data_IF_007405493147
#
_entry.id   IF_007405493147
#
_cell.length_a   1.000
_cell.length_b   1.000
_cell.length_c   1.000
_cell.angle_alpha   90.00
_cell.angle_beta   90.00
_cell.angle_gamma   90.00
#
_symmetry.space_group_name_H-M   'P 1'
#
loop_
_entity.id
_entity.type
_entity.pdbx_description
1 polymer ?
#
# COMPACT_ATOMS: atom_id res chain seq x y z
N UNK A 1 36.53 2.86 14.15
CA UNK A 1 35.57 2.10 13.31
C UNK A 1 34.29 1.58 13.58
N UNK A 2 33.00 2.32 13.43
CA UNK A 2 32.03 1.55 13.95
C UNK A 2 31.76 0.59 13.75
N UNK A 3 31.27 -0.21 14.82
CA UNK A 3 30.87 -1.53 14.91
C UNK A 3 29.65 -1.92 14.12
N UNK A 4 29.25 -3.53 13.91
CA UNK A 4 28.26 -3.72 13.02
C UNK A 4 27.24 -3.68 14.38
N UNK A 5 27.74 -3.78 15.54
CA UNK A 5 26.56 -3.90 15.60
C UNK A 5 25.89 -2.24 16.45
N UNK A 6 26.83 -1.54 16.82
CA UNK A 6 26.39 -0.13 16.48
C UNK A 6 25.67 0.44 15.51
N UNK A 7 25.61 -0.09 14.32
CA UNK A 7 25.04 0.11 13.25
C UNK A 7 23.67 -0.27 13.20
N UNK A 8 23.59 -1.65 13.57
CA UNK A 8 22.52 -2.78 13.71
C UNK A 8 21.78 -1.82 14.94
N UNK A 9 22.28 -1.87 16.17
CA UNK A 9 21.50 -1.17 17.18
C UNK A 9 20.76 0.08 16.91
N UNK A 10 21.77 0.83 16.10
CA UNK A 10 20.80 1.96 15.62
C UNK A 10 20.11 1.61 14.38
N UNK A 11 19.81 0.85 13.86
CA UNK A 11 18.86 0.74 12.88
C UNK A 11 17.89 0.12 12.85
N UNK A 12 17.82 -0.85 14.09
CA UNK A 12 16.47 -1.94 14.91
C UNK A 12 15.80 -0.94 15.24
N UNK A 13 16.06 -0.09 16.00
CA UNK A 13 15.36 0.59 17.23
C UNK A 13 14.46 1.87 16.28
N UNK A 14 15.06 2.39 15.34
CA UNK A 14 14.28 3.49 14.79
C UNK A 14 13.57 3.42 13.67
N UNK A 15 13.44 1.72 12.91
CA UNK A 15 13.57 1.06 12.08
C UNK A 15 11.75 0.91 11.87
N UNK A 16 11.19 0.02 12.56
CA UNK A 16 10.12 -0.37 12.90
C UNK A 16 8.88 0.19 13.69
N UNK A 17 9.49 0.82 14.89
CA UNK A 17 8.12 1.51 15.58
C UNK A 17 8.37 3.12 14.78
N UNK A 18 9.38 4.17 14.33
CA UNK A 18 9.43 5.05 13.43
C UNK A 18 8.70 4.97 12.02
N UNK A 19 8.69 3.77 11.23
CA UNK A 19 7.82 3.44 9.73
C UNK A 19 5.96 3.30 10.74
N UNK A 20 5.93 2.38 11.35
CA UNK A 20 4.49 2.96 11.84
C UNK A 20 4.04 4.08 12.40
N UNK A 21 4.71 4.70 12.80
CA UNK A 21 4.44 6.39 13.36
C UNK A 21 4.60 6.64 11.72
N UNK A 22 5.52 6.76 11.25
CA UNK A 22 5.71 7.55 9.80
C UNK A 22 4.07 7.73 8.94
N UNK A 23 3.27 5.98 8.90
CA UNK A 23 2.46 5.94 8.24
C UNK A 23 1.67 6.63 8.54
N UNK A 24 0.81 6.57 9.97
CA UNK A 24 0.11 6.98 11.22
C UNK A 24 0.13 8.58 10.88
N UNK A 25 1.43 9.39 10.67
CA UNK A 25 1.19 10.60 10.02
C UNK A 25 0.62 11.17 9.00
N UNK A 26 1.01 10.46 8.12
CA UNK A 26 1.26 10.17 6.49
C UNK A 26 -0.21 10.47 6.08
N UNK A 27 -1.47 9.05 7.14
CA UNK A 27 -2.35 8.75 6.87
C UNK A 27 -3.34 10.38 7.35
N UNK A 28 -3.20 10.60 8.36
CA UNK A 28 -3.25 11.89 9.17
C UNK A 28 -3.35 13.59 8.61
N UNK A 29 -2.38 13.23 7.70
CA UNK A 29 -1.72 14.61 6.59
C UNK A 29 -2.88 14.36 5.86
N UNK A 30 -2.79 13.00 5.06
CA UNK A 30 -4.13 13.09 4.08
C UNK A 30 -5.96 12.89 4.60
N UNK A 31 -5.85 12.87 5.76
CA UNK A 31 -7.29 13.43 6.85
C UNK A 31 -7.64 14.80 6.62
N UNK A 32 -6.22 15.53 6.88
CA UNK A 32 -6.26 16.87 7.17
C UNK A 32 -6.90 17.56 5.72
N UNK A 33 -5.65 17.42 4.49
CA UNK A 33 -6.41 17.23 3.26
C UNK A 33 -7.74 17.30 2.97
N UNK A 34 -8.27 15.86 3.13
CA UNK A 34 -9.52 15.56 3.15
C UNK A 34 -10.70 16.43 3.26
N UNK A 35 -10.44 16.91 4.66
CA UNK A 35 -11.69 17.61 5.37
C UNK A 35 -11.70 19.12 4.87
N UNK A 36 -10.72 19.87 4.25
CA UNK A 36 -10.35 20.47 4.04
C UNK A 36 -11.07 20.48 2.02
N UNK A 37 -10.28 19.51 1.38
CA UNK A 37 -11.12 18.91 0.18
C UNK A 37 -12.38 18.66 0.20
N UNK A 38 -13.14 18.05 1.42
CA UNK A 38 -14.74 18.06 1.46
C UNK A 38 -15.58 19.42 2.07
N UNK A 39 -14.31 20.04 2.45
CA UNK A 39 -15.13 21.88 2.67
C UNK A 39 -15.55 22.25 1.68
N UNK A 40 -14.72 22.06 0.62
CA UNK A 40 -14.69 22.75 -1.00
C UNK A 40 -15.75 22.22 -1.73
N UNK A 41 -15.96 20.64 -1.63
CA UNK A 41 -16.92 19.83 -2.15
C UNK A 41 -16.22 19.27 -3.48
N UNK A 42 -15.27 18.87 -3.23
CA UNK A 42 -14.38 17.85 -4.07
C UNK A 42 -14.16 16.72 -4.26
N UNK A 43 -14.81 16.42 -3.09
CA UNK A 43 -14.99 15.28 -2.24
C UNK A 43 -16.47 14.52 -3.26
N UNK A 44 -17.44 15.53 -3.05
CA UNK A 44 -18.55 14.93 -4.00
C UNK A 44 -18.05 15.32 -5.54
N UNK A 45 -17.82 15.30 -6.10
CA UNK A 45 -17.17 15.18 -7.33
C UNK A 45 -17.37 13.70 -7.60
N UNK A 46 -18.39 12.80 -8.31
CA UNK A 46 -18.76 11.77 -8.71
C UNK A 46 -18.29 10.96 -10.04
N UNK A 47 -17.00 10.13 -10.07
CA UNK A 47 -17.42 9.56 -11.87
C UNK A 47 -18.76 8.95 -11.74
N UNK A 48 -18.68 9.46 -13.16
CA UNK A 48 -20.00 8.89 -13.67
C UNK A 48 -19.91 7.78 -14.16
N UNK A 49 -20.75 6.73 -13.65
CA UNK A 49 -20.27 4.99 -14.04
C UNK A 49 -21.04 4.58 -14.30
N UNK A 50 -22.21 5.13 -14.91
CA UNK A 50 -23.30 4.52 -15.78
C UNK A 50 -23.09 4.00 -16.64
N UNK A 51 -21.92 4.54 -17.58
CA UNK A 51 -21.21 4.26 -18.60
C UNK A 51 -20.67 2.23 -18.45
N UNK A 52 -20.64 1.89 -17.28
CA UNK A 52 -19.97 0.81 -17.07
C UNK A 52 -20.78 -0.07 -16.36
N UNK A 53 -21.99 -0.09 -16.18
CA UNK A 53 -22.69 -0.94 -15.82
C UNK A 53 -24.34 -0.35 -15.62
N UNK A 54 -25.44 -0.61 -15.45
CA UNK A 54 -26.90 -0.45 -15.14
C UNK A 54 -26.79 -0.73 -13.08
N UNK A 55 -26.01 -1.28 -12.89
CA UNK A 55 -25.59 -1.57 -11.47
C UNK A 55 -24.49 -0.46 -10.89
N UNK A 56 -25.04 0.04 -10.20
CA UNK A 56 -23.84 1.21 -9.78
C UNK A 56 -22.86 0.39 -8.80
N UNK A 57 -23.20 -0.61 -7.89
CA UNK A 57 -22.54 -1.21 -6.70
C UNK A 57 -21.10 -1.77 -7.70
N UNK A 58 -21.61 -2.65 -8.59
CA UNK A 58 -20.83 -3.38 -9.55
C UNK A 58 -19.59 -2.71 -10.30
N UNK A 59 -20.18 -1.47 -10.77
CA UNK A 59 -19.68 -0.67 -11.54
C UNK A 59 -19.06 0.06 -10.79
N UNK A 60 -19.27 0.38 -9.02
CA UNK A 60 -18.43 1.20 -8.40
C UNK A 60 -16.96 0.54 -7.81
N UNK A 61 -17.33 -1.27 -7.72
CA UNK A 61 -16.34 -2.05 -7.36
C UNK A 61 -15.24 -2.87 -8.78
N UNK A 62 -16.02 -2.64 -9.48
CA UNK A 62 -15.43 -2.69 -10.96
C UNK A 62 -14.25 -2.03 -11.20
N UNK A 63 -14.94 -0.39 -10.80
CA UNK A 63 -13.67 1.00 -11.35
C UNK A 63 -13.08 0.73 -10.46
N UNK A 64 -13.23 0.76 -8.70
CA UNK A 64 -11.70 0.46 -7.98
C UNK A 64 -10.88 -0.52 -8.23
N UNK A 65 -10.87 -1.82 -8.63
CA UNK A 65 -10.41 -2.87 -9.44
C UNK A 65 -9.48 -2.44 -10.42
N UNK A 66 -10.24 -1.43 -10.99
CA UNK A 66 -9.14 -1.08 -12.36
C UNK A 66 -8.41 -0.28 -12.41
N UNK A 67 -8.28 0.92 -10.88
CA UNK A 67 -7.41 1.92 -10.55
C UNK A 67 -6.58 1.21 -9.79
N UNK A 68 -7.02 -0.08 -9.21
CA UNK A 68 -5.84 -0.98 -8.18
C UNK A 68 -4.55 -1.47 -9.22
N UNK A 69 -5.22 -1.57 -9.95
CA UNK A 69 -4.57 -2.53 -11.47
C UNK A 69 -3.45 -1.87 -11.97
N UNK A 70 -4.54 -0.47 -12.41
CA UNK A 70 -3.69 0.66 -12.85
C UNK A 70 -2.07 0.81 -12.06
N UNK A 71 -2.52 1.02 -10.48
CA UNK A 71 -1.51 1.74 -9.81
C UNK A 71 -0.69 0.73 -9.30
N UNK A 72 -0.86 -0.49 -9.51
CA UNK A 72 -0.26 -1.63 -9.10
C UNK A 72 0.86 -1.93 -10.57
N UNK A 73 0.42 -1.63 -11.63
CA UNK A 73 1.59 -1.66 -12.67
C UNK A 73 2.48 -0.57 -12.81
N UNK A 74 1.83 0.93 -12.19
CA UNK A 74 2.82 1.87 -12.46
C UNK A 74 3.75 1.59 -11.35
N UNK A 75 3.19 1.29 -9.61
CA UNK A 75 4.19 1.00 -8.80
C UNK A 75 5.59 -0.13 -9.15
N UNK A 76 4.74 -1.07 -9.75
CA UNK A 76 6.05 -2.38 -10.26
C UNK A 76 6.81 -1.38 -11.67
N UNK A 77 6.34 -0.93 -12.47
CA UNK A 77 7.38 0.25 -13.37
C UNK A 77 8.23 0.50 -12.95
N UNK A 78 7.84 1.29 -11.81
CA UNK A 78 8.67 2.51 -10.98
C UNK A 78 9.98 1.54 -10.50
N UNK A 79 9.60 0.20 -9.43
CA UNK A 79 10.33 -0.77 -8.84
C UNK A 79 11.21 -1.28 -9.93
N UNK A 80 10.73 -1.84 -10.88
CA UNK A 80 11.68 -2.33 -11.69
C UNK A 80 12.50 -1.59 -12.43
N UNK A 81 12.38 0.21 -12.71
CA UNK A 81 13.30 0.43 -13.40
C UNK A 81 14.65 1.04 -12.32
N UNK A 82 13.66 1.55 -11.19
CA UNK A 82 14.80 1.99 -9.95
C UNK A 82 15.71 0.98 -9.15
N UNK A 83 15.27 -0.44 -9.15
CA UNK A 83 15.64 -1.30 -8.11
C UNK A 83 16.52 -2.45 -8.97
N UNK A 84 16.16 -3.03 -10.13
CA UNK A 84 16.62 -3.77 -10.79
C UNK A 84 18.08 -4.27 -10.54
N UNK A 85 18.79 -3.46 -11.06
CA UNK A 85 19.93 -3.11 -11.09
C UNK A 85 20.84 -3.83 -9.59
N UNK A 86 20.45 -2.86 -8.46
CA UNK A 86 21.13 -2.93 -7.26
C UNK A 86 20.79 -4.15 -6.49
N UNK A 87 19.28 -4.73 -6.92
CA UNK A 87 18.37 -5.83 -6.26
C UNK A 87 19.29 -6.82 -7.30
N UNK A 88 19.19 -7.32 -7.94
CA UNK A 88 20.31 -7.81 -9.14
C UNK A 88 22.02 -8.46 -8.43
N UNK A 89 22.47 -7.17 -7.80
CA UNK A 89 23.85 -7.08 -7.50
C UNK A 89 23.77 -7.68 -5.71
N UNK A 90 22.95 -7.31 -5.48
CA UNK A 90 23.04 -7.72 -3.87
C UNK A 90 22.34 -9.08 -3.61
N UNK A 91 21.46 -9.58 -5.11
CA UNK A 91 21.14 -11.53 -5.00
C UNK A 91 22.23 -11.85 -5.22
N UNK A 92 23.20 -11.72 -6.18
CA UNK A 92 24.48 -12.04 -6.80
C UNK A 92 25.58 -12.53 -5.72
N UNK A 93 26.16 -11.54 -5.01
CA UNK A 93 26.64 -11.38 -3.70
C UNK A 93 26.04 -12.69 -2.77
N UNK A 94 24.87 -12.47 -2.27
CA UNK A 94 24.24 -13.40 -1.54
C UNK A 94 24.50 -14.88 -2.39
N UNK A 95 24.00 -15.42 -3.29
CA UNK A 95 23.99 -16.46 -4.36
C UNK A 95 25.70 -17.18 -4.19
N UNK A 96 26.58 -16.13 -4.44
CA UNK A 96 28.29 -16.18 -4.51
C UNK A 96 28.39 -16.29 -2.71
N UNK A 97 27.66 -15.79 -2.10
CA UNK A 97 28.14 -16.36 -0.44
C UNK A 97 27.68 -17.83 0.01
N UNK A 98 26.74 -18.02 -0.62
CA UNK A 98 25.81 -19.17 -0.24
C UNK A 98 26.41 -20.63 -0.87
N UNK A 99 27.45 -19.97 -1.93
CA UNK A 99 27.96 -21.53 -2.70
C UNK A 99 29.17 -21.59 -2.23
N UNK A 100 29.99 -20.34 -1.96
CA UNK A 100 31.24 -20.75 -1.02
C UNK A 100 30.91 -21.28 0.68
N UNK A 101 30.16 -20.92 0.64
CA UNK A 101 29.54 -21.53 2.22
C UNK A 101 29.73 -23.13 1.75
N UNK A 102 28.78 -23.50 0.70
CA UNK A 102 28.52 -25.28 0.15
C UNK A 102 29.66 -25.91 0.02
N UNK A 103 30.90 -24.94 -0.60
CA UNK A 103 32.15 -25.87 -0.47
C UNK A 103 33.16 -25.70 0.74
N UNK A 104 32.88 -24.57 1.71
CA UNK A 104 33.41 -25.31 3.36
C UNK A 104 32.77 -24.96 3.95
N UNK A 105 31.49 -25.84 4.59
CA UNK A 105 30.87 -25.86 5.58
C UNK A 105 30.77 -25.03 7.01
N UNK A 106 32.26 -25.52 7.42
CA UNK A 106 32.59 -25.56 8.57
C UNK A 106 33.62 -24.27 8.57
N UNK A 107 33.40 -22.67 7.67
CA UNK A 107 33.71 -21.55 7.90
C UNK A 107 33.21 -20.80 8.54
N UNK A 108 33.42 -20.54 9.36
CA UNK A 108 32.37 -19.57 10.40
C UNK A 108 32.60 -17.92 9.67
N UNK A 109 33.40 -17.41 9.02
CA UNK A 109 33.78 -16.34 8.22
C UNK A 109 32.59 -16.77 7.33
N UNK A 110 32.73 -17.43 6.13
CA UNK A 110 31.64 -17.46 4.86
C UNK A 110 29.92 -17.48 5.55
N UNK A 111 29.75 -18.09 6.80
CA UNK A 111 28.63 -18.35 7.67
C UNK A 111 28.52 -16.86 7.87
N UNK A 112 29.09 -15.88 8.14
CA UNK A 112 28.42 -15.34 8.99
C UNK A 112 28.18 -14.28 7.48
N UNK A 113 29.06 -14.23 6.25
CA UNK A 113 28.95 -13.09 5.33
C UNK A 113 27.77 -13.45 4.58
N UNK A 114 27.19 -14.90 4.16
CA UNK A 114 26.38 -15.36 3.94
C UNK A 114 24.92 -14.39 4.59
N UNK A 115 25.01 -14.86 6.19
CA UNK A 115 24.31 -14.37 7.32
C UNK A 115 24.20 -12.63 7.01
N UNK A 116 25.22 -12.19 6.68
CA UNK A 116 24.99 -10.76 6.23
C UNK A 116 24.58 -10.38 4.92
N UNK A 117 24.64 -10.63 3.90
CA UNK A 117 24.30 -10.49 2.87
C UNK A 117 22.94 -10.94 2.63
N UNK A 118 22.50 -12.12 3.25
CA UNK A 118 20.59 -12.52 3.58
C UNK A 118 19.98 -11.15 4.55
N UNK A 119 20.53 -10.53 5.41
CA UNK A 119 20.37 -9.34 6.38
C UNK A 119 19.97 -7.96 5.28
N UNK A 120 21.34 -7.53 4.22
CA UNK A 120 21.25 -6.78 3.27
C UNK A 120 20.03 -6.95 2.40
N UNK A 121 19.89 -8.07 1.65
CA UNK A 121 19.04 -8.67 0.74
C UNK A 121 17.19 -8.27 1.46
N UNK A 122 17.32 -8.85 2.27
CA UNK A 122 15.76 -8.38 3.26
C UNK A 122 15.48 -7.39 3.44
N UNK A 123 16.85 -6.22 4.33
CA UNK A 123 16.25 -4.89 4.96
C UNK A 123 15.85 -4.13 3.04
N UNK A 124 16.59 -3.81 2.02
CA UNK A 124 16.80 -3.61 1.23
C UNK A 124 15.08 -3.68 0.48
N UNK A 125 14.36 -4.95 0.46
CA UNK A 125 13.19 -6.06 -0.04
C UNK A 125 12.22 -5.10 0.63
N UNK A 126 12.45 -4.87 2.16
CA UNK A 126 11.51 -4.34 3.18
C UNK A 126 11.18 -2.69 3.02
N UNK A 127 12.58 -2.26 2.64
CA UNK A 127 12.48 -0.78 2.43
C UNK A 127 12.13 -0.23 0.79
N UNK A 128 12.17 -1.19 -0.22
CA UNK A 128 11.31 -0.98 -1.14
C UNK A 128 9.98 -1.27 -1.04
N UNK A 129 9.59 -2.05 -0.69
CA UNK A 129 8.40 -2.17 0.17
C UNK A 129 7.47 -1.11 0.78
N UNK A 130 8.08 -0.98 1.72
CA UNK A 130 7.62 0.65 2.33
C UNK A 130 7.41 1.96 1.55
N UNK A 131 8.52 1.80 0.69
CA UNK A 131 8.39 3.07 -0.06
C UNK A 131 6.96 2.90 -1.16
N UNK A 132 7.47 1.61 -1.68
CA UNK A 132 5.89 1.24 -2.37
C UNK A 132 4.92 1.46 -1.87
N UNK A 133 4.43 1.23 -0.08
CA UNK A 133 3.49 1.19 -0.09
C UNK A 133 3.22 3.19 0.25
N UNK A 134 4.08 3.36 0.45
CA UNK A 134 3.48 4.74 0.71
C UNK A 134 3.27 5.83 -0.55
N UNK A 135 3.76 5.36 -1.44
CA UNK A 135 3.86 6.07 -2.87
C UNK A 135 2.40 5.63 -3.12
N UNK A 136 2.00 4.27 -2.98
CA UNK A 136 0.62 3.86 -3.54
C UNK A 136 -0.50 4.38 -2.63
N UNK A 137 -0.17 4.35 -1.53
CA UNK A 137 -1.15 5.13 -0.28
C UNK A 137 -1.18 6.82 -1.15
N UNK A 138 -0.57 7.39 -0.94
CA UNK A 138 -0.20 8.48 -1.51
C UNK A 138 -1.22 8.27 -3.20
N UNK A 139 -1.22 8.01 -3.40
CA UNK A 139 -1.96 7.82 -5.19
C UNK A 139 -3.19 7.96 -4.52
N UNK A 140 -3.79 6.96 -4.44
CA UNK A 140 -4.72 6.46 -3.54
C UNK A 140 -5.31 7.49 -2.64
N UNK A 141 -4.67 8.32 -1.72
CA UNK A 141 -5.91 9.47 -0.63
C UNK A 141 -5.96 10.54 -1.95
N UNK A 142 -4.97 10.84 -2.90
CA UNK A 142 -5.02 11.85 -3.77
C UNK A 142 -5.98 11.32 -4.72
N UNK A 143 -6.55 10.72 -5.27
CA UNK A 143 -7.46 10.00 -6.42
C UNK A 143 -8.78 10.26 -5.14
N UNK A 144 -8.86 10.01 -3.55
CA UNK A 144 -10.25 9.72 -3.67
C UNK A 144 -10.17 11.38 -2.74
N UNK A 145 -9.33 12.05 -2.50
CA UNK A 145 -9.82 13.72 -2.22
C UNK A 145 -10.30 14.45 -2.93
N UNK A 146 -10.10 14.17 -4.59
CA UNK A 146 -11.02 14.55 -5.58
C UNK A 146 -12.11 14.00 -6.22
N UNK A 147 -12.40 13.26 -5.27
CA UNK A 147 -13.99 12.28 -5.35
C UNK A 147 -13.49 11.14 -6.68
N UNK A 148 -12.71 11.56 -7.23
CA UNK A 148 -12.37 10.19 -8.50
C UNK A 148 -13.16 8.97 -8.38
N UNK A 149 -12.33 8.93 -7.30
CA UNK A 149 -12.64 7.18 -6.61
C UNK A 149 -13.27 7.21 -4.95
N UNK A 150 -13.82 6.61 -4.57
CA UNK A 150 -14.42 6.57 -3.17
C UNK A 150 -15.05 5.15 -3.04
N UNK A 151 -14.83 4.40 -2.04
CA UNK A 151 -15.52 3.02 -1.47
C UNK A 151 -16.50 3.70 -0.73
N UNK A 152 -17.28 4.47 0.11
CA UNK A 152 -18.31 4.95 0.89
C UNK A 152 -19.07 5.71 -0.08
N UNK A 153 -18.28 6.82 -1.03
CA UNK A 153 -18.90 7.73 -1.82
C UNK A 153 -20.29 7.75 -2.24
N UNK A 154 -20.34 6.10 -2.28
CA UNK A 154 -22.19 6.40 -2.88
C UNK A 154 -23.07 5.57 -1.86
N UNK A 155 -22.23 5.64 -0.93
CA UNK A 155 -23.50 5.77 0.47
C UNK A 155 -23.74 6.95 0.74
N UNK A 156 -23.69 8.33 -0.26
CA UNK A 156 -23.71 9.60 0.50
C UNK A 156 -25.24 9.97 0.18
N UNK A 157 -26.50 9.45 0.81
CA UNK A 157 -27.43 10.33 1.67
C UNK A 157 -28.18 9.61 2.19
N UNK A 158 -27.49 8.61 3.71
CA UNK A 158 -27.93 8.60 4.80
C UNK A 158 -28.87 9.60 5.75
N UNK A 159 -29.75 9.51 5.69
CA UNK A 159 -30.74 10.79 6.34
C UNK A 159 -29.94 10.94 7.99
N UNK A 160 -28.87 10.01 8.44
CA UNK A 160 -28.69 10.03 9.86
C UNK A 160 -27.45 10.93 9.40
N UNK A 161 -26.72 11.84 8.67
CA UNK A 161 -26.02 12.76 8.46
C UNK A 161 -26.73 14.02 9.19
N UNK A 162 -26.56 14.38 10.35
CA UNK A 162 -27.29 15.81 10.51
C UNK A 162 -26.41 17.39 10.95
N UNK A 163 -25.32 17.11 9.58
CA UNK A 163 -24.21 18.14 10.53
C UNK A 163 -23.21 18.27 8.90
N UNK A 164 -22.75 19.14 8.58
CA UNK A 164 -22.01 19.29 7.36
C UNK A 164 -20.57 18.88 8.09
N UNK A 165 -20.20 19.22 8.83
CA UNK A 165 -19.14 18.74 9.62
C UNK A 165 -19.22 17.25 9.76
N UNK A 166 -20.12 16.33 10.35
CA UNK A 166 -20.44 15.10 10.28
C UNK A 166 -19.75 14.84 8.64
N UNK A 167 -20.40 14.89 8.12
CA UNK A 167 -20.52 15.25 6.32
C UNK A 167 -18.45 15.00 6.17
N UNK A 168 -17.86 15.91 6.57
CA UNK A 168 -16.70 16.17 6.30
C UNK A 168 -15.86 15.02 7.21
N UNK A 169 -16.52 14.93 8.19
CA UNK A 169 -15.38 13.83 8.64
C UNK A 169 -15.47 12.43 8.40
N UNK A 170 -16.69 12.14 7.73
CA UNK A 170 -17.10 10.91 7.09
C UNK A 170 -16.52 10.60 5.78
N UNK A 171 -16.07 12.39 4.74
CA UNK A 171 -15.20 11.82 3.68
C UNK A 171 -14.07 12.07 3.94
N UNK A 172 -13.58 12.31 4.83
CA UNK A 172 -12.10 12.22 5.07
C UNK A 172 -11.50 10.86 5.77
N UNK A 173 -12.30 10.44 6.11
CA UNK A 173 -12.60 8.81 6.98
C UNK A 173 -12.17 7.77 5.38
N UNK A 174 -13.41 8.20 4.86
CA UNK A 174 -13.70 7.10 3.38
C UNK A 174 -12.45 7.77 2.35
N UNK A 175 -11.79 8.97 2.10
CA UNK A 175 -10.49 9.12 1.54
C UNK A 175 -9.09 8.59 2.23
N UNK A 176 -9.18 8.05 3.22
CA UNK A 176 -8.14 7.10 4.00
C UNK A 176 -8.21 6.05 3.59
N UNK A 177 -9.57 5.28 3.71
CA UNK A 177 -9.81 4.13 4.00
C UNK A 177 -9.20 3.38 2.79
N UNK A 178 -9.96 4.75 1.36
CA UNK A 178 -10.06 4.33 -0.03
C UNK A 178 -8.44 4.17 -0.37
N UNK A 179 -7.56 5.28 0.18
CA UNK A 179 -6.31 5.34 -0.14
C UNK A 179 -5.71 3.80 -0.10
N UNK A 180 -5.82 3.34 1.36
CA UNK A 180 -5.95 2.34 2.01
C UNK A 180 -5.93 1.07 1.46
N UNK A 181 -6.81 0.48 0.58
CA UNK A 181 -7.74 -0.09 -0.31
C UNK A 181 -6.47 -0.75 -0.91
N UNK A 182 -6.71 0.88 -2.07
CA UNK A 182 -5.82 0.98 -3.38
C UNK A 182 -4.40 0.42 -2.93
N UNK A 183 -3.84 1.25 -1.50
CA UNK A 183 -2.21 0.95 -1.31
C UNK A 183 -1.79 -1.10 -0.79
N UNK A 184 -3.36 -1.20 -0.57
CA UNK A 184 -3.30 -3.05 -0.16
C UNK A 184 -2.99 -4.12 -1.58
N UNK A 185 -3.15 -3.34 -2.84
CA UNK A 185 -2.98 -4.23 -3.75
C UNK A 185 -4.16 -4.91 -4.25
N UNK A 186 -3.76 -5.51 -5.34
CA UNK A 186 -4.48 -7.00 -5.86
C UNK A 186 -4.63 -8.07 -4.63
N UNK A 187 -3.72 -8.04 -3.95
CA UNK A 187 -3.61 -9.39 -2.59
C UNK A 187 -4.71 -9.18 -1.69
N UNK A 188 -4.85 -7.66 -1.21
CA UNK A 188 -5.76 -6.87 -0.25
C UNK A 188 -7.23 -7.17 -1.48
N UNK A 189 -7.39 -6.86 -2.11
CA UNK A 189 -8.84 -6.82 -3.33
C UNK A 189 -9.19 -8.07 -3.80
N UNK A 190 -8.06 -8.93 -4.00
CA UNK A 190 -8.69 -10.23 -4.06
C UNK A 190 -8.39 -11.48 -2.72
N UNK A 191 -8.46 -11.13 -1.84
CA UNK A 191 -9.37 -10.99 -0.61
C UNK A 191 -10.24 -10.90 -0.40
N UNK A 192 -10.87 -9.17 -0.66
CA UNK A 192 -11.98 -8.73 -0.15
C UNK A 192 -12.90 -9.64 -0.98
N UNK A 193 -12.68 -9.56 -2.24
CA UNK A 193 -13.59 -9.95 -3.21
C UNK A 193 -14.09 -11.47 -2.96
N UNK A 194 -12.94 -12.46 -2.74
CA UNK A 194 -13.66 -13.84 -2.37
C UNK A 194 -13.68 -14.22 -0.52
N UNK A 195 -13.62 -13.23 0.07
CA UNK A 195 -14.78 -12.92 1.09
C UNK A 195 -15.77 -12.19 0.99
N UNK A 196 -16.26 -11.45 0.14
CA UNK A 196 -17.42 -11.28 -0.14
C UNK A 196 -18.49 -12.00 -1.11
N UNK A 197 -17.49 -13.27 -1.60
CA UNK A 197 -18.42 -13.90 -2.39
C UNK A 197 -18.92 -15.17 -1.27
N UNK A 198 -18.21 -15.39 -0.16
CA UNK A 198 -18.13 -16.18 0.77
C UNK A 198 -19.95 -15.55 1.69
N UNK A 199 -19.82 -14.51 1.80
CA UNK A 199 -20.84 -13.77 2.63
C UNK A 199 -22.58 -13.96 1.33
N UNK A 200 -22.15 -14.14 -0.07
CA UNK A 200 -23.10 -13.78 -0.68
C UNK A 200 -23.29 -15.95 -1.16
N UNK A 201 -24.29 -16.47 -0.22
CA UNK A 201 -24.61 -18.19 -0.85
C UNK A 201 -24.62 -18.25 -2.18
N UNK A 202 -23.81 -18.86 -3.19
CA UNK A 202 -24.44 -19.37 -4.30
C UNK A 202 -26.02 -19.90 -3.73
N UNK A 203 -27.09 -19.49 -4.07
CA UNK A 203 -28.65 -19.87 -4.37
C UNK A 203 -27.83 -20.99 -5.71
N UNK A 204 -27.48 -22.19 -5.52
CA UNK A 204 -27.68 -23.61 -6.37
C UNK A 204 -28.99 -23.66 -6.59
N UNK A 205 -29.06 -22.78 -7.75
CA UNK A 205 -30.54 -23.47 -8.58
C UNK A 205 -29.71 -24.57 -9.16
#
# INVERSE_FOLDING_TARGET
>A
MITKEELINQMTINTRKGYLYSILKLSCVFFLIALIASHYGFTTLTTDLTTVSDNTFLAQVTFIGFVIAINERIIEAFKRTFRRRTSEEYSNEFISAKEALAKDPNNVELASTAKLWRSIVNDYSSETGRMCLIASLTVGCILASIGAVRILGGLENPPQFSSQAHVMFFDAVDVVLTGWVISGGSEGWTNFLSNAQKLFPQNKG
#
